data_IF_634255631757
#
_entry.id   IF_634255631757
#
_cell.length_a   1.000
_cell.length_b   1.000
_cell.length_c   1.000
_cell.angle_alpha   90.00
_cell.angle_beta   90.00
_cell.angle_gamma   90.00
#
_symmetry.space_group_name_H-M   'P 1'
#
loop_
_entity.id
_entity.type
_entity.pdbx_description
1 polymer ?
#
# COMPACT_ATOMS: atom_id res chain seq x y z
N UNK A 1 2.28 15.10 11.25
CA UNK A 1 2.20 13.85 11.38
C UNK A 1 3.48 12.78 10.76
N UNK A 2 4.17 12.18 12.01
CA UNK A 2 4.58 11.25 11.41
C UNK A 2 3.98 10.19 11.66
N UNK A 3 3.78 8.95 11.05
CA UNK A 3 3.77 7.67 11.20
C UNK A 3 4.84 6.55 11.08
N UNK A 4 5.24 6.28 11.68
CA UNK A 4 6.06 5.59 11.60
C UNK A 4 5.83 4.05 12.34
N UNK A 5 5.23 3.11 11.56
CA UNK A 5 4.99 1.29 12.25
C UNK A 5 6.81 1.07 13.09
N UNK A 6 6.43 -0.10 14.22
CA UNK A 6 7.58 -0.23 15.22
C UNK A 6 8.27 -0.81 14.07
N UNK A 7 7.71 -2.16 13.08
CA UNK A 7 9.08 -2.46 11.78
C UNK A 7 9.39 -1.43 10.77
N UNK A 8 9.57 -0.41 10.70
CA UNK A 8 9.50 0.35 9.97
C UNK A 8 10.48 -0.20 8.38
N UNK A 9 10.04 -0.14 7.20
CA UNK A 9 11.29 -1.15 6.31
C UNK A 9 10.74 0.54 5.28
N UNK A 10 11.74 0.59 4.56
CA UNK A 10 11.47 1.95 3.59
C UNK A 10 11.18 1.24 2.51
N UNK A 11 11.68 0.18 1.96
CA UNK A 11 10.93 -0.76 1.04
C UNK A 11 9.51 -0.91 0.75
N UNK A 12 8.88 -0.27 2.21
CA UNK A 12 7.47 -0.83 1.58
C UNK A 12 6.65 0.06 2.71
N UNK A 13 7.54 1.02 3.33
CA UNK A 13 7.11 1.98 3.93
C UNK A 13 7.26 3.26 3.27
N UNK A 14 6.61 4.90 3.26
CA UNK A 14 7.28 6.20 3.02
C UNK A 14 7.97 6.77 4.23
N UNK A 15 9.21 7.41 3.86
CA UNK A 15 9.93 7.97 4.99
C UNK A 15 9.09 9.57 5.33
N UNK A 16 9.53 9.74 6.47
CA UNK A 16 9.18 11.22 6.61
C UNK A 16 9.42 12.12 5.68
N UNK A 17 10.54 12.64 5.11
CA UNK A 17 10.84 13.04 3.79
C UNK A 17 9.88 12.89 2.83
N UNK A 18 9.72 11.67 1.94
CA UNK A 18 8.80 11.58 0.97
C UNK A 18 7.06 11.71 1.80
N UNK A 19 6.84 11.63 2.57
CA UNK A 19 5.59 12.06 3.09
C UNK A 19 5.53 13.84 3.09
N UNK A 20 6.81 14.39 3.75
CA UNK A 20 6.84 16.00 3.72
C UNK A 20 6.95 16.57 2.38
N UNK A 21 7.69 15.97 1.28
CA UNK A 21 7.76 15.95 -0.32
C UNK A 21 6.58 16.01 -0.57
N UNK A 22 5.51 14.61 -0.85
CA UNK A 22 4.54 14.77 -1.17
C UNK A 22 3.38 16.29 -0.59
N UNK A 23 3.53 16.56 0.79
CA UNK A 23 2.43 16.98 1.43
C UNK A 23 2.88 18.63 0.65
N UNK A 24 3.97 19.25 0.91
CA UNK A 24 4.43 20.34 0.19
C UNK A 24 4.73 20.96 -1.34
N UNK A 25 4.77 20.18 -1.79
CA UNK A 25 5.51 20.17 -3.20
C UNK A 25 4.97 18.90 -4.02
N UNK A 26 4.21 18.15 -3.72
CA UNK A 26 3.46 17.12 -4.56
C UNK A 26 2.03 17.81 -5.62
N UNK A 27 2.08 17.25 -6.96
CA UNK A 27 1.16 17.83 -7.63
C UNK A 27 -0.02 18.59 -7.14
N UNK A 28 -0.53 19.46 -8.10
CA UNK A 28 -2.17 19.93 -7.58
C UNK A 28 -3.42 19.11 -8.58
N UNK A 29 -4.42 18.48 -8.11
CA UNK A 29 -5.55 17.96 -8.80
C UNK A 29 -4.86 16.38 -8.24
N UNK A 30 -5.71 15.13 -9.34
CA UNK A 30 -5.62 13.83 -9.14
C UNK A 30 -4.23 13.92 -9.45
N UNK A 31 -3.85 12.72 -8.05
CA UNK A 31 -2.37 11.80 -8.33
C UNK A 31 -3.01 10.01 -8.26
N UNK A 32 -1.69 9.21 -9.34
CA UNK A 32 -1.95 8.38 -9.19
C UNK A 32 -0.86 7.73 -8.43
N UNK A 33 -1.28 6.70 -7.88
CA UNK A 33 -0.22 6.17 -7.18
C UNK A 33 0.46 4.36 -7.73
N UNK A 34 1.28 4.49 -8.17
CA UNK A 34 2.09 3.05 -8.91
C UNK A 34 2.45 2.10 -7.62
N UNK A 35 1.76 0.94 -8.08
CA UNK A 35 2.49 0.23 -6.56
C UNK A 35 2.55 -0.90 -7.63
N UNK A 36 3.55 -1.43 -6.94
CA UNK A 36 4.55 -2.79 -7.91
C UNK A 36 4.52 -3.38 -6.28
N UNK A 37 4.15 -5.04 -6.36
CA UNK A 37 3.76 -5.62 -5.38
C UNK A 37 4.58 -7.10 -5.31
N UNK A 38 5.49 -7.48 -4.11
CA UNK A 38 6.41 -8.49 -4.68
C UNK A 38 4.98 -9.68 -2.88
N UNK A 39 4.41 -10.25 -3.67
CA UNK A 39 4.12 -11.31 -2.05
C UNK A 39 4.93 -12.49 -1.61
N UNK A 40 5.18 -12.23 -0.27
CA UNK A 40 5.47 -13.46 0.32
C UNK A 40 4.73 -14.87 0.10
N UNK A 41 5.34 -15.66 0.39
CA UNK A 41 4.62 -17.03 0.20
C UNK A 41 3.82 -17.27 1.11
N UNK A 42 4.48 -17.61 2.45
CA UNK A 42 3.37 -17.51 3.75
C UNK A 42 3.56 -15.83 4.77
N UNK A 43 2.25 -15.69 4.81
CA UNK A 43 2.08 -14.46 5.45
C UNK A 43 2.69 -13.83 6.84
N UNK A 44 3.53 -13.15 7.09
CA UNK A 44 4.21 -12.59 7.78
C UNK A 44 2.92 -11.99 8.98
N UNK A 45 1.96 -12.23 9.79
CA UNK A 45 1.67 -12.06 10.73
C UNK A 45 2.30 -11.39 12.04
N UNK A 46 2.40 -10.64 13.05
CA UNK A 46 2.81 -10.72 14.39
C UNK A 46 2.54 -12.26 14.97
N UNK A 47 3.39 -12.45 16.22
CA UNK A 47 3.59 -13.41 16.98
C UNK A 47 1.96 -12.83 17.76
N UNK A 48 0.88 -13.83 17.91
CA UNK A 48 -0.05 -14.01 18.85
C UNK A 48 -1.62 -13.20 17.63
N UNK A 49 -1.05 -12.96 16.73
CA UNK A 49 -2.22 -12.18 16.04
C UNK A 49 -3.37 -13.36 15.91
N UNK A 50 -4.71 -12.52 15.86
CA UNK A 50 -5.55 -13.28 15.55
C UNK A 50 -6.01 -13.74 14.06
N UNK A 51 -5.24 -13.06 13.46
CA UNK A 51 -5.70 -13.96 12.00
C UNK A 51 -4.90 -15.11 11.65
N UNK A 52 -5.84 -15.93 10.88
CA UNK A 52 -5.60 -16.70 10.30
C UNK A 52 -4.48 -16.93 9.48
N UNK A 53 -3.18 -17.94 9.25
CA UNK A 53 -2.34 -18.02 8.91
C UNK A 53 -2.61 -17.95 7.05
N UNK A 54 -1.91 -17.64 6.01
CA UNK A 54 -2.44 -17.50 5.02
C UNK A 54 -1.18 -17.13 3.85
N UNK A 55 -1.52 -17.32 2.30
CA UNK A 55 -0.22 -16.93 1.41
C UNK A 55 -0.66 -15.49 1.74
N UNK A 56 1.09 -14.72 1.25
CA UNK A 56 1.36 -13.16 1.42
C UNK A 56 -0.02 -12.66 0.10
N UNK A 57 -0.34 -13.69 -0.55
CA UNK A 57 -1.26 -12.43 -1.65
C UNK A 57 -3.00 -12.67 -0.92
N UNK A 58 -3.13 -13.60 -0.02
CA UNK A 58 -4.27 -13.35 0.21
C UNK A 58 -4.20 -12.21 1.57
N UNK A 59 -3.25 -12.25 2.07
CA UNK A 59 -3.20 -11.15 3.49
C UNK A 59 -3.44 -9.78 2.52
N UNK A 60 -2.82 -9.64 1.36
CA UNK A 60 -2.92 -8.22 0.91
C UNK A 60 -4.35 -8.13 0.31
N UNK A 61 -5.18 -9.47 -0.11
CA UNK A 61 -6.77 -9.30 -0.47
C UNK A 61 -7.30 -8.89 1.04
N UNK A 62 -6.97 -9.62 1.95
CA UNK A 62 -7.41 -8.70 3.28
C UNK A 62 -6.99 -7.24 3.39
N UNK A 63 -6.13 -6.58 3.26
CA UNK A 63 -6.04 -5.51 3.20
C UNK A 63 -6.48 -4.42 2.05
N UNK A 64 -7.35 -5.16 0.93
CA UNK A 64 -7.52 -4.35 0.31
C UNK A 64 -9.10 -4.46 0.62
N UNK A 65 -9.73 -5.63 0.94
CA UNK A 65 -11.13 -5.59 1.50
C UNK A 65 -11.07 -4.50 2.52
N UNK A 66 -10.15 -4.44 3.67
CA UNK A 66 -9.91 -3.73 4.82
C UNK A 66 -9.93 -2.40 4.45
N UNK A 67 -9.00 -2.14 3.59
CA UNK A 67 -9.40 -0.68 3.05
C UNK A 67 -10.34 0.30 2.10
N UNK A 68 -11.07 -0.64 1.68
CA UNK A 68 -12.55 -0.06 1.05
C UNK A 68 -13.53 -0.05 1.95
N UNK A 69 -13.58 -0.57 3.41
CA UNK A 69 -14.51 -0.58 4.38
C UNK A 69 -13.99 -0.03 4.97
N UNK A 70 -12.80 0.41 5.20
CA UNK A 70 -12.35 1.66 6.36
C UNK A 70 -11.84 3.00 6.10
N UNK A 71 -11.07 3.11 4.74
CA UNK A 71 -11.25 4.17 4.32
C UNK A 71 -11.47 4.53 2.54
N UNK A 72 -12.19 3.68 2.43
CA UNK A 72 -12.62 3.93 0.95
C UNK A 72 -13.20 5.65 0.38
N UNK A 73 -14.42 5.89 1.25
CA UNK A 73 -14.87 6.99 0.85
C UNK A 73 -13.86 8.22 1.58
N UNK A 74 -13.64 7.98 2.71
CA UNK A 74 -12.26 9.05 2.83
C UNK A 74 -11.18 9.43 1.68
N UNK A 75 -10.64 8.11 1.08
CA UNK A 75 -9.76 8.50 0.59
C UNK A 75 -9.73 8.99 -1.12
N UNK A 76 -11.76 8.41 -1.38
CA UNK A 76 -12.10 8.20 -2.58
C UNK A 76 -10.60 7.35 -3.89
N UNK A 77 -10.31 6.62 -2.80
CA UNK A 77 -9.50 5.80 -4.31
C UNK A 77 -10.11 4.81 -5.49
N UNK A 78 -9.68 5.03 -6.71
CA UNK A 78 -10.14 4.84 -7.37
C UNK A 78 -9.07 3.39 -8.27
N UNK A 79 -9.06 2.24 -8.24
CA UNK A 79 -8.28 1.71 -9.27
C UNK A 79 -8.47 1.55 -10.59
N UNK A 80 -7.49 2.15 -11.16
CA UNK A 80 -7.49 2.51 -12.22
C UNK A 80 -7.21 1.32 -12.94
N UNK A 81 -6.34 0.64 -12.84
CA UNK A 81 -5.83 -0.54 -13.70
C UNK A 81 -4.93 -1.71 -12.70
N UNK A 82 -5.30 -2.82 -12.37
CA UNK A 82 -4.60 -3.54 -12.05
C UNK A 82 -3.89 -5.26 -12.79
N UNK A 83 -3.06 -5.68 -12.65
CA UNK A 83 -3.13 -7.17 -13.31
C UNK A 83 -1.67 -7.82 -13.02
N UNK A 84 -1.47 -9.10 -13.25
CA UNK A 84 -0.59 -9.62 -12.47
C UNK A 84 1.06 -9.23 -13.58
N UNK A 85 1.81 -9.99 -13.04
CA UNK A 85 3.55 -9.64 -13.80
C UNK A 85 4.02 -10.73 -14.15
N UNK A 86 3.81 -11.26 -15.25
CA UNK A 86 4.64 -12.53 -15.82
C UNK A 86 6.38 -12.15 -15.03
N UNK A 87 6.58 -11.51 -16.50
CA UNK A 87 8.38 -11.43 -15.90
C UNK A 87 8.79 -9.74 -16.30
N UNK A 88 10.13 -9.52 -16.18
CA UNK A 88 10.73 -8.35 -16.65
C UNK A 88 11.11 -9.05 -18.51
N UNK A 89 10.80 -8.39 -19.65
CA UNK A 89 11.07 -8.45 -20.60
C UNK A 89 12.39 -8.10 -20.88
N UNK A 90 12.19 -6.54 -20.52
CA UNK A 90 13.70 -5.45 -20.94
C UNK A 90 14.13 -4.68 -19.43
N UNK A 91 15.58 -4.97 -19.04
CA UNK A 91 15.49 -4.05 -17.72
C UNK A 91 16.22 -5.36 -17.02
N UNK A 92 16.12 -4.84 -16.11
CA UNK A 92 16.94 -5.95 -15.05
C UNK A 92 15.97 -6.98 -14.12
N UNK A 93 16.36 -7.76 -14.26
CA UNK A 93 15.69 -9.14 -14.42
C UNK A 93 15.69 -9.76 -12.52
N UNK A 94 16.37 -8.89 -11.30
CA UNK A 94 16.13 -8.99 -10.33
C UNK A 94 14.53 -8.05 -10.05
N UNK A 95 14.42 -7.30 -10.51
CA UNK A 95 12.75 -6.63 -10.60
C UNK A 95 11.75 -7.54 -10.58
N UNK A 96 11.55 -8.32 -9.36
CA UNK A 96 10.49 -9.67 -9.73
C UNK A 96 9.64 -9.19 -9.21
N UNK A 97 8.31 -8.90 -10.06
CA UNK A 97 7.21 -8.44 -9.19
C UNK A 97 6.32 -9.02 -9.41
N UNK A 98 5.16 -9.47 -8.50
CA UNK A 98 4.09 -10.27 -8.65
C UNK A 98 2.77 -9.73 -9.25
N UNK A 99 2.79 -8.52 -8.86
CA UNK A 99 1.53 -7.47 -9.65
C UNK A 99 1.73 -6.04 -9.64
N UNK A 100 0.70 -5.62 -10.67
CA UNK A 100 0.86 -4.07 -10.37
C UNK A 100 -0.44 -3.53 -10.58
N UNK A 101 -0.44 -2.52 -9.70
CA UNK A 101 -1.88 -1.62 -9.02
C UNK A 101 -1.81 -0.20 -8.84
N UNK A 102 -2.60 0.96 -9.80
CA UNK A 102 -2.60 2.00 -10.44
C UNK A 102 -4.00 2.57 -10.05
N UNK A 103 -3.66 3.15 -8.63
CA UNK A 103 -4.58 4.02 -8.10
C UNK A 103 -4.79 5.38 -7.88
N UNK A 104 -5.93 5.77 -8.24
CA UNK A 104 -5.91 7.15 -8.53
C UNK A 104 -6.76 7.81 -7.03
N UNK A 105 -6.10 8.67 -6.57
CA UNK A 105 -6.86 9.50 -6.16
C UNK A 105 -7.47 11.29 -6.21
N UNK A 106 -8.32 11.69 -6.05
CA UNK A 106 -8.53 13.03 -6.03
C UNK A 106 -7.46 13.98 -6.11
N UNK A 107 -6.64 13.84 -5.01
CA UNK A 107 -5.88 14.93 -5.06
C UNK A 107 -4.63 14.81 -3.82
N UNK A 108 -3.59 14.64 -3.69
CA UNK A 108 -2.50 13.89 -2.57
C UNK A 108 -2.99 14.63 -1.20
N UNK A 109 -4.14 15.35 -0.96
CA UNK A 109 -4.50 15.96 0.42
C UNK A 109 -5.23 14.49 1.02
N UNK A 110 -6.51 14.08 -0.01
CA UNK A 110 -7.11 13.03 0.04
C UNK A 110 -5.86 11.75 0.15
N UNK A 111 -5.01 11.06 -0.01
CA UNK A 111 -3.99 10.32 0.05
C UNK A 111 -3.28 10.46 1.63
N UNK A 112 -3.36 11.44 1.82
CA UNK A 112 -2.44 11.64 3.34
C UNK A 112 -3.75 12.20 4.23
N UNK A 113 -4.56 12.52 3.95
CA UNK A 113 -5.78 12.10 4.99
C UNK A 113 -5.91 10.50 5.32
N UNK A 114 -6.08 10.02 4.23
CA UNK A 114 -5.93 8.33 4.21
C UNK A 114 -4.81 7.78 4.94
N UNK A 115 -3.74 8.12 4.78
CA UNK A 115 -2.57 7.76 5.09
C UNK A 115 -2.51 8.28 7.31
N UNK A 116 -3.32 8.98 7.53
CA UNK A 116 -3.51 9.82 9.25
C UNK A 116 -4.69 8.84 9.84
N UNK A 117 -5.51 7.94 8.84
CA UNK A 117 -6.75 7.53 9.42
C UNK A 117 -6.72 6.18 10.33
N UNK A 118 -6.70 6.27 11.74
CA UNK A 118 -6.30 5.43 12.28
C UNK A 118 -6.96 4.20 11.69
N UNK A 119 -8.00 3.95 11.00
CA UNK A 119 -8.40 2.64 10.44
C UNK A 119 -8.04 2.18 9.48
N UNK A 120 -6.97 2.97 8.83
CA UNK A 120 -6.13 2.54 7.60
C UNK A 120 -4.95 2.33 8.38
N UNK A 121 -4.33 2.67 9.16
CA UNK A 121 -3.16 2.30 10.26
C UNK A 121 -3.53 0.81 11.00
N UNK A 122 -4.76 0.59 10.89
CA UNK A 122 -5.01 -1.12 11.76
C UNK A 122 -5.10 -1.72 9.97
N UNK A 123 -5.62 -1.35 9.16
CA UNK A 123 -5.50 -2.75 7.81
C UNK A 123 -4.07 -2.38 7.52
N UNK A 124 -3.29 -1.89 7.76
CA UNK A 124 -2.01 -2.18 7.36
C UNK A 124 -1.21 -3.28 8.32
N UNK A 125 -1.55 -3.74 8.96
CA UNK A 125 -0.79 -5.34 9.33
C UNK A 125 -0.90 -6.37 8.18
N UNK A 126 -2.07 -6.36 7.76
CA UNK A 126 -2.12 -7.11 6.34
C UNK A 126 -1.75 -6.81 5.49
N UNK A 127 -0.95 -5.39 4.78
CA UNK A 127 -0.10 -5.08 3.79
C UNK A 127 1.10 -5.33 4.44
N UNK A 128 1.46 -5.55 5.57
CA UNK A 128 3.05 -6.13 6.22
C UNK A 128 2.90 -7.32 6.07
N UNK A 129 2.22 -8.49 6.16
CA UNK A 129 2.01 -9.68 6.01
C UNK A 129 2.40 -10.02 4.73
#
# INVERSE_FOLDING_TARGET
MTFRPANFDPSIDPTADQVRALRDAGPDGPVVMLNLLKFREQANYPAGSPHAPCSGAEAYRRYQTAFVETVGDVSRAEVVWEGKIDRTFIGDVSQDWDKCLLVRYPSRQHFLAMMANPAYREALVHRYA
#
